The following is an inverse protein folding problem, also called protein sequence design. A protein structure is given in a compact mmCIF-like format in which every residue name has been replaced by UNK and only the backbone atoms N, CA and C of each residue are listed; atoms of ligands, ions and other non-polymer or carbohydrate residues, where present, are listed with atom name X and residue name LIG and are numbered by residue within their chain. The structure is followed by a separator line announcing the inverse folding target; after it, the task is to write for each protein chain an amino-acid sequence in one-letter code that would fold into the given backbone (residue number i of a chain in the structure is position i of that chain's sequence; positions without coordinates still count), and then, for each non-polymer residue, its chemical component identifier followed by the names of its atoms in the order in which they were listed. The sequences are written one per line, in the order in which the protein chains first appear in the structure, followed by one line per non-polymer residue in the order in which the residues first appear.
data_IF_936495928074
#
_entry.id   IF_936495928074
#
_cell.length_a   1.000
_cell.length_b   1.000
_cell.length_c   1.000
_cell.angle_alpha   90.00
_cell.angle_beta   90.00
_cell.angle_gamma   90.00
#
_symmetry.space_group_name_H-M   'P 1'
#
loop_
_entity.id
_entity.type
_entity.pdbx_description
1 polymer ?
#
# COMPACT_ATOMS: atom_id res chain seq x y z
N UNK A 1 31.24 13.06 -12.58
CA UNK A 1 30.21 12.05 -12.15
C UNK A 1 29.19 12.81 -13.64
N UNK A 2 28.64 11.80 -14.59
CA UNK A 2 27.76 12.31 -16.13
C UNK A 2 26.49 13.23 -14.90
N UNK A 3 26.34 13.31 -14.22
CA UNK A 3 24.79 13.88 -13.67
C UNK A 3 25.33 14.91 -13.29
N UNK A 4 26.24 15.39 -12.48
CA UNK A 4 26.78 16.64 -12.28
C UNK A 4 27.45 17.67 -12.75
N UNK A 5 27.67 17.04 -14.36
CA UNK A 5 28.23 17.44 -15.53
C UNK A 5 27.54 17.78 -16.54
N UNK A 6 25.41 17.36 -16.32
CA UNK A 6 24.62 17.99 -17.27
C UNK A 6 23.94 18.58 -16.46
N UNK A 7 23.97 18.68 -15.31
CA UNK A 7 22.68 19.59 -14.69
C UNK A 7 23.31 20.68 -13.76
N UNK A 8 22.82 21.78 -14.37
CA UNK A 8 22.91 22.49 -13.23
C UNK A 8 22.38 22.80 -11.84
N UNK A 9 23.51 23.06 -11.06
CA UNK A 9 23.05 22.85 -9.53
C UNK A 9 21.66 23.47 -9.12
N UNK A 10 20.44 22.34 -8.55
CA UNK A 10 19.07 22.63 -8.04
C UNK A 10 19.47 22.91 -6.41
N UNK A 11 18.60 23.66 -6.13
CA UNK A 11 18.57 24.46 -4.77
C UNK A 11 17.53 22.96 -4.48
N UNK A 12 16.64 22.47 -5.23
CA UNK A 12 15.90 21.09 -4.88
C UNK A 12 16.44 19.62 -4.72
N UNK A 13 16.28 19.61 -3.75
CA UNK A 13 17.14 18.23 -3.37
C UNK A 13 16.13 16.91 -4.61
N UNK A 14 16.86 16.51 -4.85
CA UNK A 14 16.39 14.89 -5.83
C UNK A 14 16.23 13.80 -4.96
N UNK A 15 15.93 12.78 -5.57
CA UNK A 15 15.26 11.54 -4.56
C UNK A 15 15.22 10.45 -5.65
N UNK A 16 15.89 9.36 -5.01
CA UNK A 16 15.86 7.91 -6.11
C UNK A 16 14.72 7.69 -5.27
N UNK A 17 13.79 6.87 -6.01
CA UNK A 17 12.96 6.10 -6.22
C UNK A 17 13.08 4.77 -7.20
N UNK A 18 12.66 3.76 -6.10
CA UNK A 18 12.19 2.95 -6.91
C UNK A 18 11.23 2.02 -7.18
N UNK A 19 10.58 2.29 -8.19
CA UNK A 19 9.06 2.46 -7.83
C UNK A 19 8.26 1.11 -8.10
N UNK A 20 9.16 -0.13 -8.56
CA UNK A 20 8.43 -1.22 -8.35
C UNK A 20 9.16 -1.73 -7.05
N UNK A 21 9.12 -1.31 -5.95
CA UNK A 21 9.25 -1.73 -4.73
C UNK A 21 10.48 -2.40 -4.69
N UNK A 22 11.17 -3.18 -3.26
CA UNK A 22 11.76 -3.85 -2.80
C UNK A 22 11.37 -5.18 -1.92
N UNK A 23 11.37 -6.33 -2.18
CA UNK A 23 10.88 -7.57 -1.44
C UNK A 23 11.97 -7.47 -0.48
N UNK A 24 10.88 -7.54 0.81
CA UNK A 24 11.36 -7.01 2.37
C UNK A 24 11.89 -8.42 2.67
N UNK A 25 11.49 -9.51 2.21
CA UNK A 25 12.51 -10.85 2.65
C UNK A 25 14.25 -11.03 1.75
N UNK A 26 14.50 -9.53 1.09
CA UNK A 26 15.63 -9.48 0.89
C UNK A 26 16.83 -8.40 1.75
N UNK A 27 15.84 -7.39 3.09
CA UNK A 27 16.95 -6.53 3.90
C UNK A 27 17.29 -7.46 4.51
N UNK A 28 18.53 -6.94 4.35
CA UNK A 28 19.90 -6.88 5.60
C UNK A 28 20.72 -6.19 6.28
N UNK A 29 21.18 -5.69 6.87
CA UNK A 29 22.25 -4.45 7.71
C UNK A 29 22.94 -3.45 6.58
N UNK A 30 23.89 -4.55 5.71
CA UNK A 30 24.10 -3.86 4.89
C UNK A 30 23.81 -3.42 3.80
N UNK A 31 22.66 -4.06 3.24
CA UNK A 31 22.07 -3.17 2.46
C UNK A 31 21.11 -2.10 2.91
N UNK A 32 20.26 -2.29 4.18
CA UNK A 32 19.65 -0.73 4.90
C UNK A 32 21.01 0.32 4.74
N UNK A 33 21.87 -0.21 5.17
CA UNK A 33 23.54 1.10 4.96
C UNK A 33 23.55 1.65 3.63
N UNK A 34 23.11 0.82 2.88
CA UNK A 34 23.34 1.19 1.55
C UNK A 34 22.36 2.46 0.71
N UNK A 35 21.13 1.62 1.48
CA UNK A 35 19.96 2.46 1.21
C UNK A 35 20.31 3.87 1.86
N UNK A 36 19.99 3.70 2.93
CA UNK A 36 20.44 5.35 3.48
C UNK A 36 21.30 6.30 3.51
N UNK A 37 22.49 5.46 2.84
CA UNK A 37 23.20 6.58 2.18
C UNK A 37 23.22 6.94 1.18
N UNK A 38 21.72 7.09 0.30
CA UNK A 38 21.37 7.21 -1.01
C UNK A 38 20.09 8.22 -0.62
N UNK A 39 20.47 9.28 -1.47
CA UNK A 39 18.85 9.79 -0.84
C UNK A 39 17.27 9.40 -1.69
N UNK A 40 16.94 8.17 -0.42
CA UNK A 40 15.70 7.69 -1.40
C UNK A 40 14.59 8.06 -0.74
N UNK A 41 13.37 8.58 -1.25
CA UNK A 41 12.57 8.73 -0.79
C UNK A 41 11.37 8.22 -2.00
N UNK A 42 10.00 7.95 -1.92
CA UNK A 42 9.74 6.97 -0.71
C UNK A 42 10.57 5.86 -0.85
N UNK A 43 10.87 5.52 0.10
CA UNK A 43 11.93 3.55 0.53
C UNK A 43 10.43 2.91 0.19
N UNK A 44 10.19 2.12 -0.69
CA UNK A 44 8.93 0.97 -1.29
C UNK A 44 8.95 -0.50 -0.88
N UNK A 45 8.68 -0.73 -0.11
CA UNK A 45 8.39 -2.37 0.34
C UNK A 45 7.41 -2.94 0.06
N UNK A 46 7.49 -4.25 -0.76
CA UNK A 46 6.62 -4.99 -0.70
C UNK A 46 5.60 -5.80 0.12
N UNK A 47 4.17 -5.15 0.22
CA UNK A 47 3.62 -6.15 1.54
C UNK A 47 2.25 -6.45 0.97
N UNK A 48 2.32 -7.39 0.44
CA UNK A 48 1.09 -8.00 -0.61
C UNK A 48 0.46 -9.46 -0.24
N UNK A 49 0.81 -9.91 1.04
CA UNK A 49 0.34 -11.55 1.55
C UNK A 49 1.14 -10.67 3.37
N UNK A 50 0.26 -11.17 4.33
CA UNK A 50 0.04 -11.55 5.37
C UNK A 50 1.58 -12.15 6.02
N UNK A 51 1.89 -13.42 5.01
CA UNK A 51 3.17 -14.43 5.59
C UNK A 51 4.13 -13.63 5.68
N UNK A 52 4.23 -12.25 5.09
CA UNK A 52 5.45 -11.47 4.61
C UNK A 52 5.58 -10.94 5.64
N UNK A 53 4.78 -10.68 6.57
CA UNK A 53 4.90 -9.66 7.98
C UNK A 53 6.02 -9.80 8.88
N UNK A 54 6.47 -10.57 8.98
CA UNK A 54 7.81 -10.64 9.85
C UNK A 54 8.92 -9.88 8.83
N UNK A 55 9.25 -10.39 7.76
CA UNK A 55 10.07 -9.79 7.26
C UNK A 55 9.87 -8.34 6.89
N UNK A 56 8.76 -8.11 6.79
CA UNK A 56 7.68 -6.83 6.08
C UNK A 56 8.24 -5.96 7.46
N UNK A 57 7.65 -5.89 8.89
CA UNK A 57 8.10 -5.52 9.91
C UNK A 57 9.79 -5.16 10.21
N UNK A 58 10.35 -6.08 10.21
CA UNK A 58 12.04 -5.93 10.09
C UNK A 58 12.66 -5.11 9.02
N UNK A 59 12.07 -5.15 7.76
CA UNK A 59 12.75 -4.48 6.71
C UNK A 59 12.37 -2.54 6.94
N UNK A 60 11.24 -2.57 7.62
CA UNK A 60 10.84 -1.27 8.19
C UNK A 60 11.25 -0.70 9.13
N UNK A 61 11.45 -1.63 10.35
CA UNK A 61 12.65 -1.28 11.21
C UNK A 61 13.51 -0.72 11.64
N UNK A 62 13.95 -2.06 10.77
CA UNK A 62 16.02 -1.80 10.68
C UNK A 62 16.01 -0.64 9.80
N UNK A 63 15.46 -0.39 8.61
CA UNK A 63 15.18 0.92 7.72
C UNK A 63 14.96 2.17 8.34
N UNK A 64 13.81 2.39 9.52
CA UNK A 64 13.61 3.76 10.14
C UNK A 64 14.63 3.96 11.23
N UNK A 65 15.33 2.96 12.13
CA UNK A 65 16.69 3.26 12.40
C UNK A 65 17.83 3.55 11.88
N UNK A 66 18.11 3.30 10.92
CA UNK A 66 19.04 3.42 9.80
C UNK A 66 19.08 4.77 9.16
N UNK A 67 17.06 5.57 9.78
CA UNK A 67 17.15 6.76 9.39
C UNK A 67 16.08 7.46 8.30
N UNK A 68 16.05 6.45 7.53
CA UNK A 68 14.53 6.46 6.51
C UNK A 68 13.07 6.46 7.23
N UNK A 69 12.77 7.72 7.10
CA UNK A 69 11.48 8.30 7.09
C UNK A 69 10.18 8.26 6.22
N UNK A 70 10.30 7.92 5.29
CA UNK A 70 9.50 8.04 3.86
C UNK A 70 9.13 6.51 2.95
N UNK A 71 8.59 5.76 3.61
CA UNK A 71 8.28 4.85 3.27
C UNK A 71 7.10 4.88 2.22
N UNK A 72 6.70 3.80 1.48
CA UNK A 72 5.75 3.64 0.70
C UNK A 72 4.99 1.61 0.31
N UNK A 73 4.33 1.50 -0.11
CA UNK A 73 3.79 0.45 -0.45
C UNK A 73 2.69 0.35 -1.58
N UNK A 74 2.57 -1.14 -2.45
CA UNK A 74 1.56 -1.88 -3.10
C UNK A 74 1.02 -2.75 -1.79
N UNK A 75 -0.63 -2.21 -1.97
CA UNK A 75 -1.20 -3.20 -1.29
C UNK A 75 -2.49 -4.33 -2.37
N UNK A 76 -1.57 -5.48 -2.61
CA UNK A 76 -2.60 -6.16 -3.84
C UNK A 76 -4.16 -6.16 -3.21
N UNK A 77 -4.92 -6.23 -3.51
CA UNK A 77 -6.17 -7.22 -3.49
C UNK A 77 -7.22 -7.23 -4.16
N UNK A 78 -7.99 -8.12 -4.12
CA UNK A 78 -9.22 -8.84 -4.83
C UNK A 78 -8.21 -9.89 -5.23
N UNK A 79 -7.46 -10.75 -4.84
CA UNK A 79 -6.56 -11.92 -5.42
C UNK A 79 -6.98 -13.10 -4.66
N UNK A 80 -6.10 -13.73 -3.72
CA UNK A 80 -6.35 -14.62 -3.03
C UNK A 80 -6.34 -14.48 -1.90
N UNK A 81 -6.51 -13.16 -1.60
CA UNK A 81 -6.41 -12.44 -0.14
C UNK A 81 -8.24 -12.56 0.21
N UNK A 82 -8.19 -12.41 1.57
CA UNK A 82 -9.38 -12.07 1.79
C UNK A 82 -9.80 -11.02 2.35
N UNK A 83 -11.17 -10.44 1.97
CA UNK A 83 -11.35 -8.80 2.56
C UNK A 83 -10.39 -8.00 3.61
N UNK A 84 -10.38 -8.75 4.80
CA UNK A 84 -10.53 -8.66 6.51
C UNK A 84 -8.92 -8.65 5.85
N UNK A 85 -7.98 -9.16 5.16
CA UNK A 85 -6.84 -8.99 4.90
C UNK A 85 -6.26 -7.76 4.73
N UNK A 86 -6.77 -6.81 3.93
CA UNK A 86 -6.83 -5.73 3.38
C UNK A 86 -6.61 -4.98 4.29
N UNK A 87 -7.69 -4.72 5.53
CA UNK A 87 -7.49 -4.26 6.56
C UNK A 87 -6.79 -4.23 7.42
N UNK A 88 -6.36 -5.50 7.86
CA UNK A 88 -4.81 -5.81 8.72
C UNK A 88 -3.94 -5.40 8.23
N UNK A 89 -3.39 -5.55 6.71
CA UNK A 89 -1.96 -5.00 6.39
C UNK A 89 -2.04 -3.39 6.50
N UNK A 90 -3.52 -2.53 6.45
CA UNK A 90 -3.28 -1.40 6.15
C UNK A 90 -2.90 -0.48 7.83
N UNK A 91 -3.65 -1.45 8.81
CA UNK A 91 -3.63 -0.96 10.10
C UNK A 91 -2.46 -1.29 10.46
N UNK A 92 -1.77 -2.42 10.26
CA UNK A 92 0.04 -2.31 10.44
C UNK A 92 0.80 -1.53 10.17
N UNK A 93 0.16 -1.29 8.66
CA UNK A 93 1.08 0.63 8.66
C UNK A 93 1.01 1.28 9.36
N UNK A 94 -0.42 1.59 9.26
CA UNK A 94 -0.98 2.78 10.26
C UNK A 94 0.15 2.55 11.95
N UNK A 95 -0.02 1.43 12.43
CA UNK A 95 0.14 1.37 13.55
C UNK A 95 2.22 1.05 13.83
N UNK A 96 2.82 0.97 12.21
CA UNK A 96 4.06 1.44 12.49
C UNK A 96 4.62 2.45 12.25
N UNK A 97 3.31 3.55 12.07
CA UNK A 97 3.75 4.92 11.61
C UNK A 97 3.51 5.52 12.64
N UNK A 98 2.68 5.25 14.05
CA UNK A 98 2.77 5.60 15.00
C UNK A 98 3.80 5.27 16.27
N UNK A 99 4.04 4.36 15.97
CA UNK A 99 5.03 3.67 16.62
C UNK A 99 6.70 4.09 16.03
N UNK A 100 7.10 4.06 15.14
CA UNK A 100 8.13 4.51 14.65
C UNK A 100 8.94 5.81 14.51
N UNK A 101 7.60 6.79 14.25
CA UNK A 101 7.73 8.45 13.60
C UNK A 101 7.60 8.17 12.39
N UNK A 102 7.23 7.43 11.51
CA UNK A 102 7.54 7.52 10.38
C UNK A 102 6.70 7.53 9.33
N UNK A 103 6.46 8.02 8.19
CA UNK A 103 5.41 7.93 7.40
C UNK A 103 5.13 6.77 6.23
N UNK A 104 4.35 6.02 6.18
CA UNK A 104 4.54 5.09 4.87
C UNK A 104 2.80 5.26 4.60
N UNK A 105 3.19 5.43 3.01
CA UNK A 105 1.83 5.43 2.02
C UNK A 105 1.37 4.25 1.59
N UNK A 106 0.43 3.83 2.12
CA UNK A 106 -0.12 2.79 1.25
C UNK A 106 -0.85 2.83 0.07
N UNK A 107 -0.90 2.16 -1.18
CA UNK A 107 -1.56 2.33 -2.32
C UNK A 107 -2.43 0.69 -2.12
N UNK A 108 -3.63 0.77 -2.35
CA UNK A 108 -4.33 -0.24 -2.28
C UNK A 108 -4.45 -0.22 -3.73
N UNK A 109 -4.38 -1.60 -4.34
CA UNK A 109 -4.30 -1.75 -6.01
C UNK A 109 -5.17 -3.37 -5.87
N UNK A 110 -6.60 -2.69 -6.74
CA UNK A 110 -7.21 -4.09 -7.42
C UNK A 110 -6.54 -4.78 -8.14
N UNK A 111 -5.92 -6.11 -7.77
CA UNK A 111 -5.46 -7.47 -8.92
C UNK A 111 -7.13 -7.67 -9.87
N UNK A 112 -6.11 -7.52 -10.73
CA UNK A 112 -6.09 -8.24 -11.97
C UNK A 112 -5.80 -9.17 -13.19
N UNK A 113 -6.30 -10.44 -13.59
CA UNK A 113 -5.03 -10.96 -14.50
C UNK A 113 -3.96 -10.18 -15.58
N UNK A 114 -3.15 -9.87 -15.85
CA UNK A 114 -1.96 -9.55 -16.85
C UNK A 114 -1.48 -10.21 -17.90
N UNK A 115 -1.70 -11.57 -18.07
CA UNK A 115 -1.32 -12.45 -19.03
C UNK A 115 -2.44 -13.69 -19.23
N UNK A 116 -2.43 -13.81 -20.86
CA UNK A 116 -3.16 -15.39 -20.70
C UNK A 116 -1.99 -16.32 -20.41
N UNK A 117 -2.65 -17.11 -19.69
CA UNK A 117 -2.32 -18.86 -19.37
C UNK A 117 -2.14 -19.33 -20.90
N UNK A 118 -1.15 -19.76 -21.88
CA UNK A 118 -1.22 -20.47 -22.90
C UNK A 118 -2.34 -21.59 -23.22
N UNK A 119 -2.72 -21.71 -22.24
CA UNK A 119 -3.90 -22.74 -22.53
C UNK A 119 -5.40 -22.05 -22.48
N UNK A 120 -5.15 -20.72 -22.02
CA UNK A 120 -7.01 -20.68 -21.96
C UNK A 120 -6.86 -19.42 -23.20
N UNK A 121 -8.00 -19.79 -23.94
CA UNK A 121 -8.70 -18.98 -25.34
C UNK A 121 -9.09 -17.28 -24.67
N UNK A 122 -9.42 -17.30 -23.57
CA UNK A 122 -9.86 -15.68 -22.98
C UNK A 122 -8.77 -15.06 -22.82
N UNK A 123 -8.80 -13.76 -23.07
CA UNK A 123 -8.11 -12.53 -22.74
C UNK A 123 -8.37 -11.92 -21.46
N UNK A 124 -7.17 -12.42 -20.60
CA UNK A 124 -7.16 -12.28 -19.49
C UNK A 124 -6.26 -10.87 -19.15
N UNK A 125 -5.70 -10.40 -19.58
CA UNK A 125 -5.21 -8.94 -20.04
C UNK A 125 -6.16 -7.93 -19.67
N UNK A 126 -7.43 -8.20 -20.27
CA UNK A 126 -8.44 -7.11 -20.31
C UNK A 126 -9.34 -7.54 -19.34
N UNK A 127 -9.32 -8.29 -18.63
CA UNK A 127 -10.21 -8.99 -17.67
C UNK A 127 -10.63 -8.11 -16.22
N UNK A 128 -11.16 -6.88 -16.30
CA UNK A 128 -10.94 -5.45 -15.58
C UNK A 128 -12.80 -6.24 -14.53
N UNK A 129 -13.31 -7.58 -14.84
CA UNK A 129 -14.31 -8.08 -13.87
C UNK A 129 -13.88 -9.06 -13.30
N UNK A 130 -12.91 -9.36 -13.27
CA UNK A 130 -12.13 -10.62 -12.20
C UNK A 130 -12.61 -10.15 -11.00
N UNK A 131 -12.83 -11.23 -10.51
CA UNK A 131 -13.67 -11.11 -9.11
C UNK A 131 -12.50 -12.59 -8.28
N UNK A 132 -11.46 -12.17 -7.65
CA UNK A 132 -11.09 -12.86 -6.08
C UNK A 132 -11.97 -13.89 -5.45
N UNK A 133 -11.17 -15.21 -5.55
CA UNK A 133 -12.32 -16.08 -4.62
C UNK A 133 -12.63 -15.99 -3.63
N UNK A 134 -12.66 -15.08 -2.86
CA UNK A 134 -13.29 -14.46 -1.49
C UNK A 134 -13.39 -13.00 -1.20
N UNK A 135 -13.71 -12.94 -2.81
CA UNK A 135 -14.20 -10.87 -3.29
C UNK A 135 -15.53 -11.14 -3.48
N UNK A 136 -16.31 -10.19 -3.82
CA UNK A 136 -17.82 -10.10 -4.64
C UNK A 136 -17.37 -8.55 -4.86
N UNK A 137 -18.42 -8.35 -5.96
CA UNK A 137 -18.34 -6.71 -6.79
C UNK A 137 -18.55 -5.96 -5.56
N UNK A 138 -20.03 -6.27 -4.46
CA UNK A 138 -20.55 -5.17 -3.71
C UNK A 138 -18.98 -4.74 -2.46
N UNK A 139 -17.92 -5.70 -2.08
CA UNK A 139 -16.64 -5.49 -1.38
C UNK A 139 -15.64 -4.64 -2.53
N UNK A 140 -15.42 -4.74 -3.07
CA UNK A 140 -14.48 -3.91 -4.43
C UNK A 140 -15.07 -3.05 -4.63
N UNK A 141 -16.39 -2.70 -4.48
CA UNK A 141 -17.34 -1.23 -4.83
C UNK A 141 -16.80 -0.23 -3.98
N UNK A 142 -17.37 -0.80 -2.35
CA UNK A 142 -16.84 -0.54 -1.38
C UNK A 142 -15.48 0.03 -1.16
N UNK A 143 -14.71 -0.46 -1.25
CA UNK A 143 -13.61 -0.14 -1.12
C UNK A 143 -12.77 0.86 -2.14
N UNK A 144 -13.56 0.72 -2.99
CA UNK A 144 -13.11 2.04 -4.14
C UNK A 144 -13.96 3.31 -3.83
N UNK A 145 -14.95 3.17 -3.22
CA UNK A 145 -15.93 4.22 -2.45
C UNK A 145 -15.05 4.61 -1.40
N UNK A 146 -14.84 3.93 -0.47
CA UNK A 146 -13.26 4.44 0.69
C UNK A 146 -12.12 5.38 -0.02
N UNK A 147 -11.33 4.45 -1.06
CA UNK A 147 -10.48 4.65 -1.91
C UNK A 147 -10.85 6.59 -1.88
N UNK A 148 -11.91 6.65 -2.86
CA UNK A 148 -11.89 7.75 -4.01
C UNK A 148 -12.43 8.42 -2.95
N UNK A 149 -13.26 8.37 -1.95
CA UNK A 149 -13.52 9.74 -0.63
C UNK A 149 -12.01 9.87 -0.10
N UNK A 150 -11.03 9.38 0.20
CA UNK A 150 -9.94 9.51 0.74
C UNK A 150 -9.23 10.12 -0.41
N UNK A 151 -9.37 10.14 -1.22
CA UNK A 151 -8.35 10.47 -2.84
C UNK A 151 -6.94 9.30 -2.45
N UNK A 152 -7.27 8.04 -2.39
CA UNK A 152 -5.99 6.97 -2.24
C UNK A 152 -5.21 7.04 -0.96
N UNK A 153 -5.25 8.07 -0.22
CA UNK A 153 -4.24 8.72 0.76
C UNK A 153 -4.83 7.69 2.01
N UNK A 154 -3.62 7.01 2.28
CA UNK A 154 -4.07 6.30 3.67
C UNK A 154 -3.09 6.85 4.86
N UNK A 155 -2.36 7.46 4.83
CA UNK A 155 -1.35 7.92 5.50
C UNK A 155 -1.40 9.08 6.08
N UNK A 156 -2.99 9.34 6.62
CA UNK A 156 -2.90 10.82 7.13
C UNK A 156 -2.75 10.23 8.67
N UNK A 157 -2.39 9.12 9.05
CA UNK A 157 -2.73 8.94 11.04
C UNK A 157 -3.83 7.97 11.25
N UNK A 158 -3.87 7.64 12.35
CA UNK A 158 -4.42 6.37 12.93
C UNK A 158 -6.05 6.99 13.05
N UNK A 159 -6.55 8.62 13.28
CA UNK A 159 -7.32 8.54 13.45
C UNK A 159 -8.39 8.70 12.17
N UNK A 160 -7.70 9.32 10.96
CA UNK A 160 -8.02 9.43 9.77
C UNK A 160 -8.09 7.71 9.50
N UNK A 161 -7.80 6.75 9.41
CA UNK A 161 -7.43 5.35 9.13
C UNK A 161 -9.01 4.41 9.58
N UNK A 162 -8.94 4.86 10.88
CA UNK A 162 -10.10 4.50 12.13
C UNK A 162 -11.71 5.18 11.41
N UNK A 163 -11.34 5.81 10.65
CA UNK A 163 -13.06 7.27 10.58
C UNK A 163 -13.31 6.13 8.58
N UNK A 164 -12.11 5.89 7.64
CA UNK A 164 -12.22 5.83 6.82
C UNK A 164 -12.59 4.33 6.78
N UNK A 165 -11.81 3.33 7.16
CA UNK A 165 -11.86 2.26 7.29
C UNK A 165 -12.82 1.23 8.39
N UNK A 166 -12.86 1.97 9.51
CA UNK A 166 -13.75 1.28 10.82
C UNK A 166 -12.63 0.95 11.71
N UNK A 167 -13.03 1.01 12.77
CA UNK A 167 -12.23 1.25 14.40
C UNK A 167 -11.49 -0.68 14.31
N UNK A 168 -12.71 -1.35 14.37
CA UNK A 168 -11.89 -2.62 14.09
C UNK A 168 -12.17 -3.42 12.69
N UNK A 169 -12.08 -5.02 12.91
CA UNK A 169 -12.62 -5.97 11.91
C UNK A 169 -13.90 -5.87 11.59
N UNK A 170 -14.73 -6.03 12.45
CA UNK A 170 -15.92 -6.07 12.25
C UNK A 170 -16.86 -4.70 11.62
N UNK A 171 -16.46 -3.44 12.52
CA UNK A 171 -16.89 -2.46 11.61
C UNK A 171 -16.53 -1.88 10.28
N UNK A 172 -15.24 -2.65 9.54
CA UNK A 172 -14.73 -2.74 8.41
C UNK A 172 -15.42 -3.67 7.68
N UNK A 173 -16.05 -4.40 8.11
CA UNK A 173 -16.88 -5.90 7.30
C UNK A 173 -17.94 -5.55 7.08
N UNK A 174 -18.67 -4.71 8.00
CA UNK A 174 -20.00 -3.90 7.92
C UNK A 174 -19.89 -2.81 6.83
N UNK A 175 -18.95 -1.94 6.77
CA UNK A 175 -18.84 -1.01 6.55
C UNK A 175 -18.75 -1.29 4.35
N UNK A 176 -18.21 -2.73 4.04
CA UNK A 176 -18.20 -3.20 2.87
C UNK A 176 -19.27 -3.45 2.09
N UNK A 177 -20.86 -4.01 3.48
CA UNK A 177 -21.68 -3.94 3.60
C UNK A 177 -22.83 -3.14 3.10
N UNK A 178 -22.33 -1.91 3.55
CA UNK A 178 -23.11 -0.97 3.11
C UNK A 178 -23.49 -0.02 1.75
N UNK A 179 -23.96 0.40 1.20
CA UNK A 179 -24.24 1.04 0.01
C UNK A 179 -23.28 1.90 -0.36
N UNK A 180 -22.71 2.33 -1.22
CA UNK A 180 -21.65 3.01 -2.37
C UNK A 180 -22.43 4.66 -1.42
N UNK A 181 -23.21 5.25 -1.62
CA UNK A 181 -23.94 5.86 -1.32
C UNK A 181 -23.38 6.62 0.14
N UNK A 182 -23.51 5.84 0.76
CA UNK A 182 -23.38 5.51 2.57
C UNK A 182 -22.16 6.01 2.77
N UNK A 183 -21.04 4.83 1.81
CA UNK A 183 -19.75 4.96 2.24
C UNK A 183 -19.34 6.52 2.26
N UNK A 184 -20.05 6.89 0.54
CA UNK A 184 -18.99 8.40 0.26
C UNK A 184 -19.60 9.65 0.78
N UNK A 185 -21.14 9.72 1.34
CA UNK A 185 -21.60 10.48 2.41
C UNK A 185 -21.33 10.71 3.71
N UNK A 186 -20.31 9.58 4.17
CA UNK A 186 -19.84 10.19 5.35
C UNK A 186 -18.85 11.04 5.24
N UNK A 187 -17.86 11.19 3.97
CA UNK A 187 -16.86 12.12 4.37
C UNK A 187 -17.38 13.46 3.90
N UNK A 188 -18.78 13.15 3.24
CA UNK A 188 -18.94 14.79 2.48
C UNK A 188 -19.95 15.60 3.66
N UNK A 189 -20.54 15.04 4.35
CA UNK A 189 -21.57 15.49 5.14
C UNK A 189 -21.19 15.59 6.63
N UNK A 190 -20.20 15.94 6.90
CA UNK A 190 -19.14 16.22 8.34
C UNK A 190 -18.97 17.74 8.45
#
# INVERSE_FOLDING_TARGET
DLYDKHFKPSTVKRYVDFNQGVDARLFDERKVELLSSIAIRPLRVAFDDLKTLPAYEKAIRMSAKAGIKDFSNYLLYNFKDKPIELYQRLKINVDLCEELKVSIYSFPMKYHPIRKSKDDEVDLSHNRDYIGVHWNRKYIRAVQAILNSTKGKIGRGKSFFLEAFGSNEEEYMDLLEMPETFILYRFFFK
#
